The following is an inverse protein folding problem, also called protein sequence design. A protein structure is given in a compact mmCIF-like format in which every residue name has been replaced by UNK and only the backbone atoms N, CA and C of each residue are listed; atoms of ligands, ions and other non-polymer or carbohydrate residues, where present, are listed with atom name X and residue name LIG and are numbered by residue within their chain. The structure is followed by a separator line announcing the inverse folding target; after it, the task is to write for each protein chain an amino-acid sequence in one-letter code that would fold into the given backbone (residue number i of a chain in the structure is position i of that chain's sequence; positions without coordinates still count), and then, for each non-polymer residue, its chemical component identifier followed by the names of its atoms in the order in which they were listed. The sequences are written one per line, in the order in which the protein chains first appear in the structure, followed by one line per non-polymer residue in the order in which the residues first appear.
data_IF_625549796768
#
_entry.id   IF_625549796768
#
_cell.length_a   1.000
_cell.length_b   1.000
_cell.length_c   1.000
_cell.angle_alpha   90.00
_cell.angle_beta   90.00
_cell.angle_gamma   90.00
#
_symmetry.space_group_name_H-M   'P 1'
#
loop_
_entity.id
_entity.type
_entity.pdbx_description
1 polymer ?
#
# COMPACT_ATOMS: atom_id res chain seq x y z
N UNK A 1 18.51 -38.75 6.47
CA UNK A 1 18.38 -37.83 6.98
C UNK A 1 19.20 -36.43 5.46
N UNK A 2 18.40 -36.84 4.20
CA UNK A 2 18.81 -35.91 3.06
C UNK A 2 17.78 -35.94 2.43
N UNK A 3 16.80 -35.47 2.72
CA UNK A 3 15.76 -35.53 1.61
C UNK A 3 14.92 -33.70 1.35
N UNK A 4 15.36 -32.57 2.00
CA UNK A 4 14.67 -31.56 2.53
C UNK A 4 15.10 -30.19 1.81
N UNK A 5 16.70 -30.81 1.22
CA UNK A 5 16.90 -29.21 0.41
C UNK A 5 16.51 -28.85 -1.21
N UNK A 6 16.35 -29.99 -1.34
CA UNK A 6 15.63 -30.11 -3.31
C UNK A 6 14.28 -29.59 -2.93
N UNK A 7 13.43 -29.81 -2.21
CA UNK A 7 12.34 -29.17 -2.25
C UNK A 7 12.49 -27.30 -2.01
N UNK A 8 13.11 -27.05 -1.38
CA UNK A 8 13.26 -25.03 -1.19
C UNK A 8 13.82 -24.70 -2.52
N UNK A 9 14.85 -25.36 -2.79
CA UNK A 9 15.71 -24.78 -4.41
C UNK A 9 14.25 -25.13 -5.39
N UNK A 10 13.99 -26.33 -5.32
CA UNK A 10 13.17 -25.76 -6.95
C UNK A 10 11.37 -24.62 -6.31
N UNK A 11 11.25 -24.44 -5.29
CA UNK A 11 9.98 -23.89 -5.01
C UNK A 11 10.99 -21.99 -5.25
N UNK A 12 12.09 -21.88 -4.77
CA UNK A 12 12.35 -20.75 -4.91
C UNK A 12 13.18 -20.59 -6.77
N UNK A 13 13.42 -21.23 -7.47
CA UNK A 13 13.69 -21.48 -8.47
C UNK A 13 12.19 -21.33 -9.60
N UNK A 14 11.10 -21.71 -9.13
CA UNK A 14 9.69 -21.47 -9.99
C UNK A 14 9.64 -20.14 -9.69
N UNK A 15 9.43 -19.75 -8.22
CA UNK A 15 9.13 -18.16 -8.13
C UNK A 15 10.40 -17.06 -8.46
N UNK A 16 11.76 -17.42 -8.92
CA UNK A 16 12.46 -16.42 -10.02
C UNK A 16 11.93 -16.20 -11.13
N UNK A 17 11.38 -17.62 -11.67
CA UNK A 17 11.53 -18.07 -12.98
C UNK A 17 9.87 -17.11 -13.07
N UNK A 18 8.74 -16.86 -12.47
CA UNK A 18 7.79 -16.20 -12.49
C UNK A 18 7.86 -14.80 -12.58
N UNK A 19 8.71 -13.93 -11.58
CA UNK A 19 9.12 -12.90 -11.53
C UNK A 19 9.62 -12.60 -12.34
N UNK A 20 10.47 -13.58 -13.54
CA UNK A 20 11.74 -13.00 -14.65
C UNK A 20 10.06 -13.08 -15.87
N UNK A 21 9.32 -14.10 -15.70
CA UNK A 21 8.24 -13.87 -16.56
C UNK A 21 7.42 -12.99 -16.72
N UNK A 22 6.88 -12.62 -15.65
CA UNK A 22 6.22 -10.75 -15.24
C UNK A 22 7.18 -10.08 -16.07
N UNK A 23 8.14 -9.38 -15.92
CA UNK A 23 8.98 -8.54 -15.66
C UNK A 23 9.24 -8.98 -16.87
N UNK A 24 9.53 -9.88 -18.09
CA UNK A 24 9.98 -10.03 -19.63
C UNK A 24 8.19 -9.30 -20.12
N UNK A 25 7.25 -9.81 -19.69
CA UNK A 25 5.51 -9.82 -19.93
C UNK A 25 5.65 -8.19 -19.77
N UNK A 26 5.90 -7.49 -18.86
CA UNK A 26 5.95 -5.92 -18.63
C UNK A 26 6.45 -5.34 -19.22
N UNK A 27 7.70 -5.96 -19.89
CA UNK A 27 8.66 -5.67 -20.73
C UNK A 27 8.14 -5.32 -22.14
N UNK A 28 7.74 -6.38 -22.70
CA UNK A 28 6.89 -6.88 -23.79
C UNK A 28 6.26 -6.09 -24.10
N UNK A 29 5.27 -5.52 -23.10
CA UNK A 29 3.58 -5.01 -23.02
C UNK A 29 4.50 -3.24 -23.06
N UNK A 30 5.29 -2.74 -22.59
CA UNK A 30 5.97 -1.36 -22.56
C UNK A 30 6.45 -1.37 -24.37
N UNK A 31 7.16 -2.45 -24.82
CA UNK A 31 7.79 -2.35 -26.43
C UNK A 31 6.58 -2.46 -27.13
N UNK A 32 5.25 -2.45 -26.60
CA UNK A 32 3.73 -2.75 -27.72
C UNK A 32 3.68 -1.57 -27.32
N UNK A 33 3.20 -0.97 -26.91
CA UNK A 33 2.98 0.30 -26.59
C UNK A 33 3.78 1.68 -27.30
N UNK A 34 5.03 1.00 -27.47
CA UNK A 34 5.83 2.18 -28.07
C UNK A 34 5.55 2.55 -29.27
N UNK A 35 5.06 2.20 -30.45
CA UNK A 35 4.86 2.87 -31.95
C UNK A 35 3.68 3.46 -32.04
N UNK A 36 2.60 3.39 -31.45
CA UNK A 36 1.47 4.57 -31.43
C UNK A 36 2.30 6.17 -30.79
N UNK A 37 1.95 7.17 -31.24
CA UNK A 37 2.67 8.47 -31.15
C UNK A 37 1.78 9.04 -29.80
N UNK A 38 1.61 8.35 -28.94
CA UNK A 38 0.81 8.87 -27.62
C UNK A 38 1.98 9.41 -26.83
N UNK A 39 1.94 10.49 -26.50
CA UNK A 39 2.74 11.21 -25.02
C UNK A 39 2.79 10.72 -24.00
N UNK A 40 3.41 10.00 -23.36
CA UNK A 40 3.36 9.89 -21.82
C UNK A 40 3.54 11.04 -21.35
N UNK A 41 2.13 10.80 -20.54
CA UNK A 41 1.87 12.21 -19.60
C UNK A 41 2.38 11.87 -18.31
N UNK A 42 2.94 12.85 -17.46
CA UNK A 42 4.33 12.67 -16.66
C UNK A 42 2.71 13.17 -15.68
N UNK A 43 3.40 12.94 -14.26
CA UNK A 43 2.54 13.66 -13.01
C UNK A 43 3.22 13.66 -11.85
N UNK A 44 2.72 14.36 -10.82
CA UNK A 44 3.05 14.73 -9.70
C UNK A 44 1.48 14.36 -8.73
N UNK A 45 1.73 13.80 -7.87
CA UNK A 45 0.55 13.42 -6.88
C UNK A 45 0.99 13.37 -5.33
N UNK A 46 0.01 14.36 -4.47
CA UNK A 46 -0.06 14.43 -3.32
C UNK A 46 -1.54 13.82 -2.68
N UNK A 47 -1.57 13.06 -1.69
CA UNK A 47 -2.47 12.66 -1.20
C UNK A 47 -2.24 12.49 0.77
N UNK A 48 -3.81 13.09 1.44
CA UNK A 48 -3.45 12.89 2.52
C UNK A 48 -5.30 11.89 2.90
N UNK A 49 -4.96 10.81 3.71
CA UNK A 49 -5.93 10.16 3.86
C UNK A 49 -5.73 9.25 5.22
N UNK A 50 -6.58 7.94 5.73
CA UNK A 50 -6.98 7.12 5.97
C UNK A 50 -6.08 6.03 5.72
N UNK A 51 -5.81 5.44 6.90
CA UNK A 51 -4.96 3.72 6.95
C UNK A 51 -5.66 3.09 8.09
N UNK A 52 -6.29 1.85 7.73
CA UNK A 52 -6.36 0.77 8.85
C UNK A 52 -5.82 -0.87 8.64
N UNK A 53 -6.34 -1.26 9.53
CA UNK A 53 -5.50 -2.95 9.57
C UNK A 53 -6.87 -3.51 9.97
N UNK A 54 -7.11 -4.60 8.85
CA UNK A 54 -8.51 -5.58 8.94
C UNK A 54 -8.38 -6.37 8.84
N UNK A 55 -8.96 -7.45 9.93
CA UNK A 55 -8.12 -8.62 9.88
C UNK A 55 -9.31 -9.28 11.29
N UNK A 56 -9.42 -10.75 10.98
CA UNK A 56 -9.99 -11.95 12.29
C UNK A 56 -9.04 -11.78 13.34
N UNK A 57 -9.64 -11.51 14.51
CA UNK A 57 -8.86 -11.64 15.66
C UNK A 57 -8.58 -10.10 16.39
N UNK A 58 -8.58 -9.24 15.46
CA UNK A 58 -7.86 -7.92 16.12
C UNK A 58 -9.06 -7.08 16.53
N UNK A 59 -8.49 -6.75 17.56
CA UNK A 59 -9.78 -6.19 18.71
C UNK A 59 -10.20 -4.61 17.91
N UNK A 60 -10.27 -3.88 18.53
CA UNK A 60 -10.95 -2.37 17.73
C UNK A 60 -9.80 -1.71 16.99
N UNK A 61 -9.60 -1.97 15.62
CA UNK A 61 -8.54 -0.91 15.21
C UNK A 61 -9.15 0.29 15.00
N UNK A 62 -8.15 1.50 15.42
CA UNK A 62 -8.32 2.89 15.27
C UNK A 62 -7.64 3.15 14.22
N UNK A 63 -8.37 3.96 13.19
CA UNK A 63 -7.88 4.63 11.84
C UNK A 63 -7.11 5.21 12.21
N UNK A 64 -5.43 5.47 11.49
CA UNK A 64 -4.64 6.56 11.64
C UNK A 64 -4.51 7.75 10.40
N UNK A 65 -4.50 8.48 10.21
CA UNK A 65 -3.99 9.32 9.38
C UNK A 65 -2.78 8.76 8.63
N UNK A 66 -2.85 8.77 7.31
CA UNK A 66 -2.23 8.49 5.86
C UNK A 66 -1.78 9.90 5.48
N UNK A 67 -0.76 9.92 4.45
CA UNK A 67 0.19 10.35 3.38
C UNK A 67 0.89 9.58 2.31
N UNK A 68 0.70 10.32 1.25
CA UNK A 68 0.71 9.61 0.03
C UNK A 68 1.52 10.79 -0.75
N UNK A 69 3.03 10.82 -1.24
CA UNK A 69 3.49 11.65 -2.46
C UNK A 69 4.14 10.41 -3.37
N UNK A 70 3.70 10.96 -4.13
CA UNK A 70 3.93 10.15 -5.66
C UNK A 70 4.51 10.42 -7.45
N UNK A 71 5.22 10.13 -8.03
CA UNK A 71 5.40 10.53 -9.56
C UNK A 71 4.73 9.79 -10.56
N UNK A 72 3.60 9.64 -11.52
CA UNK A 72 2.57 8.82 -11.98
C UNK A 72 3.46 9.07 -13.47
N UNK A 73 2.97 8.08 -14.17
CA UNK A 73 2.86 7.77 -15.67
C UNK A 73 1.74 7.98 -16.39
N UNK A 74 1.38 8.42 -17.23
CA UNK A 74 0.16 8.09 -17.92
C UNK A 74 0.76 7.39 -19.21
N UNK A 75 0.06 6.49 -20.43
CA UNK A 75 0.14 6.04 -21.14
C UNK A 75 -0.96 5.62 -21.95
N UNK A 76 -1.51 6.51 -22.47
CA UNK A 76 -2.67 6.90 -23.42
C UNK A 76 -2.69 5.80 -24.89
N UNK A 77 -3.30 4.47 -24.52
CA UNK A 77 -3.46 3.81 -26.00
C UNK A 77 -4.36 3.72 -26.46
N UNK A 78 -6.00 4.00 -26.61
CA UNK A 78 -7.16 4.65 -26.76
C UNK A 78 -7.79 6.21 -26.26
N UNK A 79 -8.28 6.47 -27.15
CA UNK A 79 -8.92 7.89 -26.96
C UNK A 79 -9.66 8.06 -25.75
N UNK A 80 -10.25 6.84 -25.13
CA UNK A 80 -10.35 6.54 -23.82
C UNK A 80 -9.65 5.60 -22.37
N UNK A 81 -8.98 5.00 -23.05
CA UNK A 81 -8.27 4.46 -22.37
C UNK A 81 -6.79 4.51 -22.16
N UNK A 82 -6.07 4.44 -21.21
CA UNK A 82 -4.49 4.55 -20.63
C UNK A 82 -4.39 3.94 -19.57
N UNK A 83 -3.20 3.29 -20.07
CA UNK A 83 -2.34 2.61 -18.65
C UNK A 83 -1.97 3.52 -17.75
N UNK A 84 -1.74 3.22 -16.50
CA UNK A 84 -1.28 4.56 -15.43
C UNK A 84 -0.45 3.34 -14.44
N UNK A 85 0.82 4.27 -14.21
CA UNK A 85 1.86 3.58 -13.46
C UNK A 85 2.86 4.60 -12.87
N UNK A 86 3.35 4.70 -11.51
CA UNK A 86 3.98 5.56 -11.26
C UNK A 86 4.83 4.87 -9.90
N UNK A 87 5.17 5.89 -9.08
CA UNK A 87 5.98 5.29 -7.56
C UNK A 87 5.61 6.21 -6.72
N UNK A 88 5.41 5.64 -5.49
CA UNK A 88 5.20 6.48 -4.14
C UNK A 88 5.37 5.93 -3.32
N UNK A 89 5.43 6.96 -2.00
CA UNK A 89 5.93 6.62 -1.10
C UNK A 89 4.57 7.00 -0.25
N UNK A 90 4.00 5.97 0.48
CA UNK A 90 2.94 5.75 1.36
C UNK A 90 2.61 5.27 2.70
N UNK A 91 2.43 6.26 3.17
CA UNK A 91 2.58 6.04 4.98
C UNK A 91 1.42 5.32 5.21
N UNK A 92 1.24 4.19 5.84
CA UNK A 92 -0.04 3.30 6.32
C UNK A 92 0.56 2.56 7.31
N UNK A 93 -0.74 1.83 8.46
CA UNK A 93 -0.72 1.59 9.98
C UNK A 93 -1.73 1.68 9.90
N UNK A 94 -1.82 1.48 11.74
CA UNK A 94 -3.08 1.78 12.23
C UNK A 94 -2.69 2.37 13.75
N UNK A 95 -3.66 2.71 14.51
CA UNK A 95 -3.90 3.53 15.63
C UNK A 95 -4.55 2.64 16.49
N UNK A 96 -3.56 2.40 17.80
CA UNK A 96 -4.77 1.55 19.25
C UNK A 96 -5.03 0.18 18.81
N UNK A 97 -4.40 -0.91 18.20
CA UNK A 97 -4.41 -2.10 18.47
C UNK A 97 -4.59 -2.98 19.71
N UNK A 98 -6.13 -3.15 20.42
CA UNK A 98 -5.80 -3.93 21.94
C UNK A 98 -5.65 -5.49 21.50
N UNK A 99 -4.53 -5.80 22.16
CA UNK A 99 -4.49 -7.25 22.18
C UNK A 99 -4.66 -7.82 23.47
N UNK A 100 -5.54 -8.28 24.28
CA UNK A 100 -5.96 -8.76 25.26
C UNK A 100 -5.95 -10.27 25.51
N UNK A 101 -5.05 -11.01 25.93
CA UNK A 101 -4.34 -12.54 25.99
C UNK A 101 -3.99 -11.78 27.74
N UNK A 102 -4.56 -13.51 28.39
CA UNK A 102 -4.56 -13.93 29.90
C UNK A 102 -3.97 -12.35 30.74
N UNK A 103 -5.25 -11.49 30.39
CA UNK A 103 -5.39 -10.82 31.90
C UNK A 103 -4.13 -9.40 31.73
N UNK A 104 -3.36 -9.44 30.32
CA UNK A 104 -2.46 -8.48 29.73
C UNK A 104 -3.40 -7.90 28.67
N UNK A 105 -3.62 -6.22 28.80
CA UNK A 105 -3.65 -5.56 27.49
C UNK A 105 -2.47 -4.63 27.09
N UNK A 106 -2.25 -5.24 25.51
CA UNK A 106 -1.10 -4.25 24.96
C UNK A 106 -1.56 -3.75 24.06
N UNK A 107 -1.32 -2.20 23.79
CA UNK A 107 -1.90 -1.77 22.55
C UNK A 107 -0.75 -1.47 21.92
N UNK A 108 -0.74 -1.23 20.42
CA UNK A 108 0.07 -1.48 19.64
C UNK A 108 -0.37 -0.16 18.62
N UNK A 109 0.97 1.07 18.47
CA UNK A 109 0.86 2.20 17.34
C UNK A 109 1.75 1.51 16.14
N UNK A 110 1.29 1.19 15.44
CA UNK A 110 2.06 0.64 14.08
C UNK A 110 2.14 1.56 12.97
N UNK A 111 3.23 1.98 12.53
CA UNK A 111 3.76 2.93 11.57
C UNK A 111 4.58 2.13 10.34
N UNK A 112 4.08 2.40 9.44
CA UNK A 112 4.54 1.77 7.92
C UNK A 112 4.79 2.73 7.09
N UNK A 113 5.72 3.09 6.69
CA UNK A 113 6.18 3.06 5.37
C UNK A 113 6.56 2.51 4.20
N UNK A 114 5.65 2.20 2.53
CA UNK A 114 6.07 1.59 2.00
C UNK A 114 6.63 2.49 0.63
N UNK A 115 7.37 2.24 -0.15
CA UNK A 115 7.16 2.40 -1.68
C UNK A 115 6.27 1.75 -2.60
N UNK A 116 5.53 2.43 -3.08
CA UNK A 116 4.47 1.51 -3.83
C UNK A 116 4.19 2.17 -5.17
N UNK A 117 3.98 0.79 -6.13
CA UNK A 117 4.02 0.96 -7.16
C UNK A 117 2.59 -0.08 -7.94
N UNK A 118 1.79 1.13 -8.48
CA UNK A 118 0.39 0.43 -9.32
C UNK A 118 0.61 0.09 -10.52
N UNK A 119 -0.21 -0.39 -10.89
CA UNK A 119 -0.37 -0.54 -12.39
C UNK A 119 -1.87 -0.77 -12.89
N UNK A 120 -2.57 0.39 -13.22
CA UNK A 120 -4.00 0.32 -13.67
C UNK A 120 -4.00 0.99 -14.79
N UNK A 121 -5.47 0.31 -15.17
CA UNK A 121 -6.05 0.43 -15.94
C UNK A 121 -7.07 1.87 -16.08
N UNK A 122 -6.95 2.74 -16.49
CA UNK A 122 -7.62 4.40 -16.40
C UNK A 122 -8.38 4.61 -17.62
N UNK A 123 -10.04 4.97 -17.39
CA UNK A 123 -10.98 5.19 -18.39
C UNK A 123 -11.08 6.85 -18.38
N UNK A 124 -11.26 7.53 -19.04
CA UNK A 124 -10.81 9.29 -19.47
C UNK A 124 -12.20 9.51 -20.03
N UNK A 125 -13.26 10.09 -19.15
CA UNK A 125 -14.17 10.78 -19.99
C UNK A 125 -14.53 11.99 -20.43
N UNK A 126 -14.29 13.08 -21.47
CA UNK A 126 -14.52 14.38 -21.63
C UNK A 126 -15.64 14.76 -21.07
N UNK A 127 -15.69 15.77 -20.23
CA UNK A 127 -17.06 16.19 -19.85
C UNK A 127 -16.96 17.87 -20.26
N UNK A 128 -15.93 18.31 -20.40
CA UNK A 128 -15.69 20.23 -21.66
C UNK A 128 -14.40 20.01 -22.43
N UNK A 129 -13.92 20.95 -23.00
CA UNK A 129 -12.87 20.96 -23.61
C UNK A 129 -11.53 20.63 -22.57
N UNK A 130 -11.90 21.31 -21.53
CA UNK A 130 -10.53 21.16 -20.33
C UNK A 130 -11.00 20.39 -19.53
N UNK A 131 -11.56 19.37 -19.08
CA UNK A 131 -12.33 18.85 -18.07
C UNK A 131 -12.69 17.54 -18.55
N UNK A 132 -12.15 16.36 -17.51
CA UNK A 132 -12.17 15.04 -17.73
C UNK A 132 -12.16 14.31 -16.39
N UNK A 133 -13.21 13.35 -16.25
CA UNK A 133 -13.25 12.20 -15.28
C UNK A 133 -11.76 11.12 -15.61
N UNK A 134 -11.43 10.66 -15.09
CA UNK A 134 -10.35 9.64 -14.63
C UNK A 134 -11.05 8.41 -13.98
N UNK A 135 -11.32 7.36 -14.44
CA UNK A 135 -11.89 6.14 -13.90
C UNK A 135 -10.48 5.38 -13.96
N UNK A 136 -10.13 4.99 -12.65
CA UNK A 136 -9.09 4.04 -12.86
C UNK A 136 -8.93 2.91 -11.81
N UNK A 137 -8.61 1.24 -12.11
CA UNK A 137 -8.42 0.30 -11.35
C UNK A 137 -7.69 -0.45 -11.36
N UNK A 138 -6.74 -1.34 -10.50
CA UNK A 138 -6.05 -2.10 -11.24
C UNK A 138 -5.14 -3.07 -9.76
N UNK A 139 -3.98 -3.91 -10.09
CA UNK A 139 -3.11 -4.15 -9.52
C UNK A 139 -2.01 -3.38 -8.66
N UNK A 140 -1.65 -3.55 -7.09
CA UNK A 140 -0.46 -2.67 -7.00
C UNK A 140 0.45 -3.70 -6.13
N UNK A 141 2.07 -3.32 -6.31
CA UNK A 141 2.52 -3.99 -5.40
C UNK A 141 3.71 -2.89 -4.26
N UNK A 142 3.89 -3.34 -3.22
CA UNK A 142 4.38 -2.32 -2.42
C UNK A 142 5.94 -2.99 -1.35
N UNK A 143 6.47 -2.30 -1.11
CA UNK A 143 7.44 -2.65 -0.53
C UNK A 143 8.12 -1.92 0.86
N UNK A 144 8.03 -2.32 1.62
CA UNK A 144 8.11 -1.68 3.50
C UNK A 144 9.52 -1.56 2.94
N UNK A 145 9.64 -0.16 3.41
CA UNK A 145 11.10 0.77 3.53
C UNK A 145 11.60 1.33 5.15
N UNK A 146 10.67 1.18 5.63
CA UNK A 146 10.48 1.54 7.40
C UNK A 146 9.39 1.57 8.04
N UNK A 147 9.53 1.56 9.64
CA UNK A 147 8.17 1.81 10.06
C UNK A 147 8.73 1.48 11.55
N UNK A 148 7.91 2.16 12.67
CA UNK A 148 8.51 1.79 13.79
C UNK A 148 6.87 1.54 14.18
N UNK A 149 6.97 0.52 15.39
CA UNK A 149 5.51 0.48 16.32
C UNK A 149 5.66 0.70 17.47
N UNK A 150 5.36 1.14 18.12
CA UNK A 150 5.14 1.60 20.25
C UNK A 150 4.22 0.62 20.44
N UNK A 151 4.42 0.14 20.88
CA UNK A 151 3.59 -1.22 21.87
C UNK A 151 4.05 -0.28 23.13
N UNK A 152 2.55 -0.50 23.89
CA UNK A 152 2.67 -0.10 25.60
C UNK A 152 2.13 -1.60 26.31
N UNK A 153 2.72 -2.24 27.15
CA UNK A 153 2.19 -3.14 27.86
C UNK A 153 1.95 -2.55 29.19
N UNK A 154 1.01 -2.97 29.13
CA UNK A 154 -0.13 -3.09 31.18
C UNK A 154 0.13 -3.59 31.41
N UNK A 155 0.14 -4.20 32.13
CA UNK A 155 -0.10 -5.65 33.96
C UNK A 155 -1.61 -5.00 34.81
N UNK A 156 -2.47 -5.44 34.37
CA UNK A 156 -3.52 -5.12 35.23
C UNK A 156 -3.46 -5.49 36.59
N UNK A 157 -3.23 -4.03 37.20
CA UNK A 157 -3.46 -3.84 38.60
C UNK A 157 -4.48 -2.53 38.88
N UNK A 158 -5.67 -2.85 38.82
CA UNK A 158 -6.68 -2.15 39.00
C UNK A 158 -6.64 -0.48 39.14
N UNK A 159 -7.61 -0.72 37.86
CA UNK A 159 -8.28 0.60 37.47
C UNK A 159 -7.97 2.08 37.21
N UNK A 160 -6.86 1.73 36.36
CA UNK A 160 -6.41 2.69 34.78
C UNK A 160 -6.56 2.75 33.49
N UNK A 161 -7.32 3.68 32.65
CA UNK A 161 -6.75 3.65 31.52
C UNK A 161 -5.71 3.87 31.05
N UNK A 162 -5.31 2.91 30.20
CA UNK A 162 -3.62 3.13 29.36
C UNK A 162 -3.42 4.47 29.09
N UNK A 163 -2.45 5.11 30.08
CA UNK A 163 -2.46 6.50 29.37
C UNK A 163 -0.97 6.40 28.71
N UNK A 164 -0.71 6.63 27.24
CA UNK A 164 0.17 6.63 26.50
C UNK A 164 1.55 7.69 27.35
N UNK A 165 1.34 8.52 27.91
CA UNK A 165 2.49 9.50 28.31
C UNK A 165 3.19 8.80 29.69
N UNK A 166 2.60 7.97 30.25
CA UNK A 166 2.76 7.45 31.65
C UNK A 166 3.54 6.46 31.54
N UNK A 167 2.93 5.31 30.82
CA UNK A 167 3.25 3.64 30.44
C UNK A 167 4.67 3.71 29.82
N UNK A 168 5.39 2.64 30.31
CA UNK A 168 6.80 2.07 29.33
C UNK A 168 6.49 1.87 28.27
N UNK A 169 6.38 3.06 27.39
CA UNK A 169 6.66 2.84 25.49
C UNK A 169 7.53 1.76 24.99
N UNK A 170 7.70 0.79 24.35
CA UNK A 170 8.64 0.09 23.95
C UNK A 170 8.66 0.55 22.82
N UNK A 171 9.53 1.37 21.88
CA UNK A 171 9.65 1.83 20.22
C UNK A 171 10.50 0.50 20.09
N UNK A 172 9.89 -0.45 19.00
CA UNK A 172 10.20 -1.40 18.12
C UNK A 172 10.13 -1.50 16.74
N UNK A 173 11.68 -1.57 15.70
CA UNK A 173 11.38 -1.72 14.44
C UNK A 173 10.35 -2.66 14.01
N UNK A 174 9.17 -2.30 12.80
CA UNK A 174 8.05 -2.92 12.17
C UNK A 174 8.71 -4.13 11.58
N UNK A 175 10.20 -3.74 11.17
CA UNK A 175 10.24 -4.82 10.34
C UNK A 175 11.69 -5.11 10.34
N UNK A 176 11.89 -6.84 10.19
CA UNK A 176 13.02 -7.63 10.93
C UNK A 176 13.20 -8.62 11.95
N UNK A 177 14.23 -8.97 11.96
CA UNK A 177 14.19 -9.94 13.34
C UNK A 177 14.58 -8.94 14.82
N UNK A 178 13.43 -9.10 15.81
CA UNK A 178 13.34 -8.52 16.55
C UNK A 178 12.55 -7.54 17.19
N UNK A 179 11.63 -7.49 15.82
CA UNK A 179 10.67 -6.34 15.71
C UNK A 179 9.36 -6.97 15.57
N UNK A 180 8.36 -6.21 15.36
CA UNK A 180 6.83 -7.39 14.68
C UNK A 180 7.11 -8.32 13.85
N UNK A 181 7.93 -8.58 13.57
CA UNK A 181 8.56 -9.20 12.04
C UNK A 181 7.37 -9.39 10.75
N UNK A 182 6.90 -7.89 10.54
CA UNK A 182 5.81 -7.79 9.35
C UNK A 182 6.75 -8.08 8.25
N UNK A 183 5.87 -8.54 7.12
CA UNK A 183 6.38 -8.48 5.67
C UNK A 183 6.12 -7.66 5.40
N UNK A 184 7.50 -6.96 4.84
CA UNK A 184 8.03 -6.22 3.88
C UNK A 184 7.15 -5.50 2.36
N UNK A 185 6.46 -6.94 2.07
CA UNK A 185 5.89 -6.99 0.51
C UNK A 185 4.48 -7.05 0.76
N UNK A 186 4.09 -6.33 0.44
CA UNK A 186 2.36 -6.16 -0.09
C UNK A 186 1.94 -5.69 -0.87
N UNK A 187 1.26 -6.46 -0.91
CA UNK A 187 0.28 -6.15 -2.82
C UNK A 187 -1.41 -6.32 -2.39
N UNK A 188 -1.68 -5.84 -3.50
CA UNK A 188 -3.46 -5.81 -3.39
C UNK A 188 -3.97 -5.14 -4.87
N UNK A 189 -5.34 -4.64 -4.67
CA UNK A 189 -5.18 -3.77 -5.46
C UNK A 189 -5.90 -2.55 -5.24
N UNK A 190 -5.96 -1.71 -6.17
CA UNK A 190 -5.93 0.37 -5.71
C UNK A 190 -7.13 0.37 -7.06
N UNK A 191 -8.31 1.60 -6.79
CA UNK A 191 -9.36 1.95 -7.00
C UNK A 191 -8.86 3.50 -7.40
N UNK A 192 -9.34 4.51 -8.68
CA UNK A 192 -9.39 5.92 -8.10
C UNK A 192 -10.29 6.28 -8.92
N UNK A 193 -11.07 7.99 -8.39
CA UNK A 193 -11.54 8.53 -8.98
C UNK A 193 -10.83 10.10 -9.29
N UNK A 194 -10.68 10.34 -10.62
CA UNK A 194 -10.22 12.11 -10.07
C UNK A 194 -10.82 12.63 -11.50
N UNK A 195 -10.93 14.34 -11.44
CA UNK A 195 -11.48 15.24 -12.07
C UNK A 195 -10.27 15.17 -12.40
N UNK A 196 -9.71 15.99 -13.83
CA UNK A 196 -8.72 16.62 -14.30
C UNK A 196 -9.01 17.52 -14.84
N UNK A 197 -8.74 18.89 -14.52
CA UNK A 197 -8.88 20.54 -15.27
C UNK A 197 -7.39 20.80 -15.57
N UNK A 198 -7.43 20.99 -17.15
CA UNK A 198 -6.23 21.44 -17.94
C UNK A 198 -4.95 20.63 -17.18
N UNK A 199 -4.19 20.95 -16.28
CA UNK A 199 -3.14 20.27 -15.92
C UNK A 199 -3.20 19.91 -14.35
N UNK A 200 -4.23 20.09 -13.31
CA UNK A 200 -4.48 20.11 -12.29
C UNK A 200 -5.30 18.97 -11.95
N UNK A 201 -5.63 18.04 -10.79
CA UNK A 201 -5.69 16.65 -11.06
C UNK A 201 -6.45 16.89 -9.35
N UNK A 202 -7.71 16.29 -9.17
CA UNK A 202 -7.85 16.32 -7.74
C UNK A 202 -9.04 14.57 -7.54
N UNK A 203 -8.66 13.90 -6.92
CA UNK A 203 -9.44 13.03 -6.89
C UNK A 203 -9.21 12.01 -5.65
N UNK A 204 -9.93 11.23 -5.50
CA UNK A 204 -10.01 10.11 -4.06
C UNK A 204 -9.09 8.74 -4.60
N UNK A 205 -9.14 8.04 -3.90
CA UNK A 205 -8.03 7.00 -4.15
C UNK A 205 -8.28 5.61 -2.91
N UNK A 206 -8.54 4.26 -3.56
CA UNK A 206 -8.66 3.22 -1.86
C UNK A 206 -7.85 2.40 -2.90
N UNK A 207 -7.41 1.73 -1.35
CA UNK A 207 -6.41 0.24 -1.87
C UNK A 207 -7.15 -0.52 -1.04
N UNK A 208 -6.79 -1.80 -1.18
CA UNK A 208 -6.81 -2.99 -0.74
C UNK A 208 -5.98 -4.27 -0.22
N UNK A 209 -5.38 -4.11 0.49
CA UNK A 209 -4.30 -4.94 0.23
C UNK A 209 -4.89 -6.50 0.34
N UNK A 210 -4.12 -7.50 -0.73
CA UNK A 210 -4.24 -8.89 -0.22
C UNK A 210 -3.54 -9.56 0.28
N UNK A 211 -2.24 -9.21 0.83
CA UNK A 211 -1.22 -9.93 1.71
C UNK A 211 -1.66 -9.68 2.89
N UNK A 212 -1.50 -10.77 3.91
CA UNK A 212 -1.44 -11.10 5.81
C UNK A 212 -0.10 -10.20 5.73
N UNK A 213 -0.64 -9.80 6.68
CA UNK A 213 0.79 -8.56 7.00
C UNK A 213 1.96 -9.35 7.98
N UNK A 214 1.39 -10.68 8.63
CA UNK A 214 1.87 -11.89 9.48
C UNK A 214 1.45 -13.08 9.53
N UNK A 215 2.14 -13.79 9.64
CA UNK A 215 1.97 -15.38 9.48
C UNK A 215 0.78 -15.46 10.63
N UNK A 216 0.71 -14.77 11.85
CA UNK A 216 -0.21 -15.62 12.57
C UNK A 216 -1.64 -14.43 12.77
N UNK A 217 -1.49 -13.03 12.16
CA UNK A 217 -2.05 -11.90 12.17
C UNK A 217 -2.28 -11.84 11.10
N UNK A 218 -3.97 -12.48 10.66
CA UNK A 218 -4.54 -12.34 9.24
C UNK A 218 -4.90 -11.11 9.02
N UNK A 219 -4.41 -9.75 9.29
CA UNK A 219 -4.54 -8.39 8.86
C UNK A 219 -4.41 -8.09 7.67
N UNK A 220 -4.66 -6.99 7.12
CA UNK A 220 -4.76 -6.49 5.57
C UNK A 220 -4.62 -5.45 5.70
N UNK A 221 -4.25 -4.52 4.54
CA UNK A 221 -4.18 -3.20 4.79
C UNK A 221 -4.77 -2.70 4.16
N UNK A 222 -6.09 -1.63 4.93
CA UNK A 222 -7.01 -0.87 3.44
C UNK A 222 -6.55 0.76 4.11
N UNK A 223 -6.79 1.70 2.85
CA UNK A 223 -6.15 2.46 2.59
C UNK A 223 -7.44 3.72 1.73
N UNK A 224 -7.86 5.04 2.02
CA UNK A 224 -8.28 5.71 1.35
C UNK A 224 -7.72 7.08 1.43
N UNK A 225 -7.47 7.73 0.21
CA UNK A 225 -6.84 8.96 -0.06
C UNK A 225 -7.70 9.88 -0.78
N UNK A 226 -7.50 11.39 -0.42
CA UNK A 226 -7.70 12.44 -0.92
C UNK A 226 -6.52 13.05 -1.49
N UNK A 227 -6.79 13.22 -2.68
CA UNK A 227 -5.82 13.10 -3.59
C UNK A 227 -5.56 14.65 -4.86
N UNK A 228 -4.10 15.51 -4.64
CA UNK A 228 -4.23 16.61 -5.39
C UNK A 228 -3.29 16.22 -6.31
N UNK A 229 -2.68 16.88 -7.68
CA UNK A 229 -1.74 16.36 -8.69
C UNK A 229 -1.58 17.62 -9.83
N UNK A 230 -0.37 17.60 -10.32
CA UNK A 230 -0.10 18.23 -11.23
C UNK A 230 0.60 17.32 -12.43
N UNK A 231 -0.16 17.69 -13.66
CA UNK A 231 0.19 16.80 -15.51
C UNK A 231 1.03 17.69 -15.81
N UNK A 232 2.50 17.30 -16.53
CA UNK A 232 2.80 17.97 -17.16
C UNK A 232 2.26 17.65 -18.85
#
# INVERSE_FOLDING_TARGET
MIKDTNFLDTALIYRVRVIKLLLFALFVMIRTVAPAQNQVDWSIKAGIGMANIIGDNMGSPKVKLAYKLGIGLECPFDKVWSLQTGVSFVSKGTNHTAVETDGISAQAKVNVSYLELPVMVAARFAMDRNTHILVAAGPYGAWGIGGKTKALGHRWSSSSTPDWNTGNVVEIDTFGKGGLDLRRFDYGVAIGLSVEYRHYMIGVEGRLGLCKLQKELQGKNITGFVTAGYKF
#
